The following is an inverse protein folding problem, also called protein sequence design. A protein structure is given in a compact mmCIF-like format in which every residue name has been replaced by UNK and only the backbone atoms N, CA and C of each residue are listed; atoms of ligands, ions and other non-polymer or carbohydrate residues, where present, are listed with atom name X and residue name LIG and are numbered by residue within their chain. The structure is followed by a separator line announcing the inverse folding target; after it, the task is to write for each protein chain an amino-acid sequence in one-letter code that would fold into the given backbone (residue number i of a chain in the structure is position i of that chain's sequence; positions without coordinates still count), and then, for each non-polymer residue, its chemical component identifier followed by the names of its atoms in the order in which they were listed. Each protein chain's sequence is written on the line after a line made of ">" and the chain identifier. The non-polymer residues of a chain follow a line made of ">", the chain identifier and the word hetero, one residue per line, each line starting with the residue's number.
data_IF_102590222434
#
_entry.id   IF_102590222434
#
_cell.length_a   1.000
_cell.length_b   1.000
_cell.length_c   1.000
_cell.angle_alpha   90.00
_cell.angle_beta   90.00
_cell.angle_gamma   90.00
#
_symmetry.space_group_name_H-M   'P 1'
#
loop_
_entity.id
_entity.type
_entity.pdbx_description
1 polymer ?
#
# COMPACT_ATOMS: atom_id res chain seq x y z
N UNK A 1 16.49 -2.37 -12.31
CA UNK A 1 15.87 -2.99 -11.44
C UNK A 1 14.57 -3.17 -11.87
N UNK A 2 14.06 -4.20 -11.49
CA UNK A 2 12.62 -4.45 -11.47
C UNK A 2 11.78 -4.55 -11.03
N UNK A 3 10.45 -3.89 -10.29
CA UNK A 3 9.50 -3.46 -9.59
C UNK A 3 8.36 -3.89 -9.67
N UNK A 4 7.27 -4.77 -9.00
CA UNK A 4 5.99 -4.80 -9.35
C UNK A 4 5.29 -4.10 -8.93
N UNK A 5 4.19 -3.30 -8.72
CA UNK A 5 2.88 -2.58 -8.43
C UNK A 5 1.57 -3.43 -8.14
N UNK A 6 1.64 -3.63 -7.06
CA UNK A 6 0.47 -3.91 -6.18
C UNK A 6 -0.99 -3.15 -5.82
N UNK A 7 -1.81 -3.37 -6.70
CA UNK A 7 -3.37 -2.41 -6.20
C UNK A 7 -4.01 -3.47 -5.04
N UNK A 8 -4.31 -2.40 -3.88
CA UNK A 8 -4.76 -3.57 -2.82
C UNK A 8 -5.80 -3.49 -2.81
N UNK A 9 -6.69 -2.18 -3.23
CA UNK A 9 -7.82 -2.29 -3.57
C UNK A 9 -8.46 -3.74 -4.53
N UNK A 10 -7.53 -4.06 -5.07
CA UNK A 10 -8.10 -5.55 -6.31
C UNK A 10 -7.54 -7.10 -5.95
N UNK A 11 -7.31 -6.63 -4.59
CA UNK A 11 -6.97 -7.81 -3.87
C UNK A 11 -7.82 -8.35 -2.94
N UNK A 12 -8.49 -9.84 -2.50
CA UNK A 12 -8.90 -10.64 -1.59
C UNK A 12 -8.77 -9.71 -0.54
N UNK A 13 -9.58 -10.08 0.84
CA UNK A 13 -9.76 -9.86 2.05
C UNK A 13 -8.21 -10.40 2.96
N UNK A 14 -7.67 -11.17 2.70
CA UNK A 14 -7.17 -12.23 3.19
C UNK A 14 -5.66 -11.84 2.70
N UNK A 15 -5.14 -11.64 1.61
CA UNK A 15 -3.96 -10.70 1.01
C UNK A 15 -4.14 -8.98 1.34
N UNK A 16 -5.09 -8.47 1.45
CA UNK A 16 -5.25 -7.14 1.69
C UNK A 16 -4.74 -7.29 3.19
N UNK A 17 -5.01 -8.23 4.33
CA UNK A 17 -4.75 -7.98 5.31
C UNK A 17 -3.22 -8.43 5.93
N UNK A 18 -2.80 -9.30 4.35
CA UNK A 18 -1.40 -9.72 4.82
C UNK A 18 -0.37 -8.44 4.67
N UNK A 19 -0.93 -8.00 2.79
CA UNK A 19 -0.26 -6.45 2.95
C UNK A 19 -0.17 -5.34 3.74
N UNK A 20 -1.18 -5.39 4.40
CA UNK A 20 -1.28 -4.63 6.08
C UNK A 20 -0.54 -4.78 6.95
N UNK A 21 -0.21 -5.85 7.43
CA UNK A 21 0.62 -6.36 8.15
C UNK A 21 1.81 -6.20 7.57
N UNK A 22 2.43 -6.31 6.65
CA UNK A 22 3.67 -6.15 5.79
C UNK A 22 3.95 -4.44 5.72
N UNK A 23 2.80 -3.87 5.27
CA UNK A 23 3.44 -2.30 5.45
C UNK A 23 3.21 -1.75 6.71
N UNK A 24 2.58 -2.02 7.75
CA UNK A 24 2.51 -1.52 9.04
C UNK A 24 4.38 -2.13 9.50
N UNK A 25 5.04 -3.47 9.17
CA UNK A 25 6.12 -3.99 9.80
C UNK A 25 7.69 -2.93 8.57
N UNK A 26 7.41 -2.96 7.35
CA UNK A 26 8.45 -1.99 6.00
C UNK A 26 7.93 -0.87 6.51
N UNK A 27 6.83 -0.18 6.20
CA UNK A 27 6.79 0.76 5.56
C UNK A 27 5.82 1.86 6.42
N UNK A 28 6.03 2.04 7.92
CA UNK A 28 5.22 2.60 8.92
C UNK A 28 4.71 4.09 8.57
N UNK A 29 5.38 4.81 7.73
CA UNK A 29 4.62 6.12 7.38
C UNK A 29 4.41 6.09 6.71
N UNK A 30 3.80 4.87 5.30
CA UNK A 30 3.03 4.94 4.49
C UNK A 30 1.66 4.65 5.48
N UNK A 31 1.52 3.87 6.72
CA UNK A 31 0.26 3.46 7.13
C UNK A 31 -0.26 4.83 7.53
N UNK A 32 0.60 6.12 8.17
CA UNK A 32 0.40 7.24 8.41
C UNK A 32 0.01 8.39 7.51
N UNK A 33 0.12 8.02 6.54
CA UNK A 33 -0.52 8.57 5.14
C UNK A 33 -1.58 7.60 4.70
N UNK A 34 -2.05 6.49 5.03
CA UNK A 34 -3.62 6.30 4.43
C UNK A 34 -4.26 5.90 6.42
N UNK A 35 -3.73 6.23 7.16
CA UNK A 35 -4.90 7.02 7.99
C UNK A 35 -5.24 8.82 7.66
N UNK A 36 -4.26 9.00 7.45
CA UNK A 36 -4.59 10.89 6.92
C UNK A 36 -6.25 11.27 6.20
N UNK A 37 -6.74 12.10 6.97
CA UNK A 37 -8.00 12.48 6.88
C UNK A 37 -7.57 12.61 5.04
N UNK A 38 -6.95 13.40 4.56
CA UNK A 38 -6.76 13.67 3.16
C UNK A 38 -6.62 11.93 2.07
N UNK A 39 -5.97 11.21 2.82
CA UNK A 39 -6.59 9.75 1.82
C UNK A 39 -7.09 9.01 2.15
N UNK A 40 -8.11 9.66 3.37
CA UNK A 40 -9.57 8.76 3.85
C UNK A 40 -10.96 9.52 2.86
N UNK A 41 -10.98 10.87 3.02
CA UNK A 41 -11.29 11.93 1.70
C UNK A 41 -11.56 11.60 0.29
N UNK A 42 -10.26 11.19 -0.39
CA UNK A 42 -9.76 10.83 -1.44
C UNK A 42 -10.50 9.15 -2.08
N UNK A 43 -10.24 8.91 -0.98
CA UNK A 43 -10.52 7.03 -1.32
C UNK A 43 -12.34 7.02 -1.15
N UNK A 44 -13.34 7.97 -0.51
CA UNK A 44 -14.16 7.92 -0.07
C UNK A 44 -14.73 8.39 -1.97
N UNK A 45 -14.02 9.82 -2.25
CA UNK A 45 -14.53 10.62 -3.17
C UNK A 45 -14.22 10.09 -4.56
N UNK A 46 -13.03 9.23 -4.67
CA UNK A 46 -12.65 8.69 -5.85
C UNK A 46 -12.40 7.73 -6.02
N UNK A 47 -12.57 6.24 -4.84
CA UNK A 47 -12.15 5.50 -4.84
C UNK A 47 -10.80 4.92 -5.26
N UNK A 48 -9.95 5.23 -4.51
CA UNK A 48 -8.88 5.70 -4.39
C UNK A 48 -8.47 3.89 -4.28
N UNK A 49 -7.24 3.97 -5.81
CA UNK A 49 -6.92 2.57 -5.71
C UNK A 49 -5.31 2.87 -4.79
N UNK A 50 -4.86 2.15 -4.03
CA UNK A 50 -3.78 2.13 -3.12
C UNK A 50 -3.02 1.05 -3.86
N UNK A 51 -1.87 2.00 -4.79
CA UNK A 51 -0.79 1.29 -5.24
C UNK A 51 0.54 1.20 -4.37
N UNK A 52 0.98 -0.18 -4.25
CA UNK A 52 2.47 -0.49 -3.24
C UNK A 52 3.14 -1.23 -4.46
N UNK A 53 4.41 -0.24 -4.10
CA UNK A 53 5.51 -0.65 -5.09
C UNK A 53 6.22 -1.61 -4.20
N UNK A 54 6.72 -3.24 -5.12
CA UNK A 54 7.15 -4.23 -4.30
C UNK A 54 8.26 -4.61 -5.37
N UNK A 55 9.40 -4.80 -4.71
CA UNK A 55 11.26 -5.20 -5.38
C UNK A 55 10.59 -7.29 -5.27
N UNK A 56 11.96 -7.78 -6.23
CA UNK A 56 11.69 -9.14 -6.70
C UNK A 56 11.07 -10.06 -5.42
N UNK A 57 11.97 -9.89 -4.03
CA UNK A 57 11.36 -10.87 -2.99
C UNK A 57 10.43 -10.19 -2.63
N UNK A 58 9.58 -9.43 -2.70
CA UNK A 58 7.99 -9.25 -1.77
C UNK A 58 8.62 -8.12 -1.23
N UNK A 59 9.55 -7.46 -0.66
CA UNK A 59 9.72 -6.50 0.14
C UNK A 59 9.08 -5.07 -0.74
N UNK A 60 8.59 -4.15 0.27
CA UNK A 60 7.93 -2.68 0.02
C UNK A 60 9.12 -1.94 -0.47
N UNK A 61 8.65 -1.57 -1.39
CA UNK A 61 9.92 -0.11 -1.85
C UNK A 61 8.91 1.22 -1.90
N UNK A 62 9.71 1.50 -0.80
CA UNK A 62 9.38 3.34 -0.50
C UNK A 62 9.43 4.01 -1.78
N UNK A 63 8.99 4.83 -1.99
CA UNK A 63 9.56 6.00 -3.13
C UNK A 63 10.20 7.02 -3.00
N UNK A 64 10.99 6.86 -1.59
CA UNK A 64 12.04 7.27 -1.53
C UNK A 64 13.61 6.97 -1.45
N UNK A 65 13.59 5.65 -2.26
CA UNK A 65 14.76 4.73 -2.31
C UNK A 65 15.56 5.45 -3.68
#
# INVERSE_FOLDING_TARGET
>A
MFCREINLSRLSADERQFWWKKIKDEAPDLVTLFKSPEFLDLKIKFGASILIKIDKNGNIINGND
#
